data_IF_758393957728
#
_entry.id   IF_758393957728
#
_cell.length_a   1.000
_cell.length_b   1.000
_cell.length_c   1.000
_cell.angle_alpha   90.00
_cell.angle_beta   90.00
_cell.angle_gamma   90.00
#
_symmetry.space_group_name_H-M   'P 1'
#
loop_
_entity.id
_entity.type
_entity.pdbx_description
1 polymer ?
#
# COMPACT_ATOMS: atom_id res chain seq x y z
N UNK A 1 33.89 -8.55 41.07
CA UNK A 1 34.22 -10.22 41.79
C UNK A 1 32.37 -10.73 42.18
N UNK A 2 32.47 -11.77 41.01
CA UNK A 2 32.98 -12.37 40.17
C UNK A 2 32.03 -13.03 38.87
N UNK A 3 32.80 -12.71 37.73
CA UNK A 3 31.65 -13.07 36.56
C UNK A 3 32.13 -14.87 36.22
N UNK A 4 31.19 -15.53 35.54
CA UNK A 4 31.01 -16.60 35.29
C UNK A 4 30.03 -17.03 33.65
N UNK A 5 30.20 -16.85 32.61
CA UNK A 5 31.04 -18.09 32.15
C UNK A 5 30.71 -19.19 31.98
N UNK A 6 30.13 -20.06 31.41
CA UNK A 6 30.38 -21.56 30.83
C UNK A 6 30.20 -21.50 29.07
N UNK A 7 31.38 -22.46 29.41
CA UNK A 7 31.82 -22.79 28.41
C UNK A 7 31.71 -23.93 27.97
N UNK A 8 31.64 -24.05 25.81
CA UNK A 8 31.06 -25.15 25.15
C UNK A 8 32.28 -25.81 24.57
N UNK A 9 32.18 -26.99 25.46
CA UNK A 9 33.26 -28.51 24.75
C UNK A 9 32.30 -29.83 24.56
N UNK A 10 32.25 -30.57 23.31
CA UNK A 10 32.42 -31.95 23.09
C UNK A 10 31.24 -33.15 23.73
N UNK A 11 30.78 -33.37 22.61
CA UNK A 11 30.33 -35.12 22.63
C UNK A 11 29.91 -35.23 21.20
N UNK A 12 30.94 -36.13 20.86
CA UNK A 12 30.59 -36.83 19.46
C UNK A 12 31.13 -38.20 19.56
N UNK A 13 30.72 -39.68 19.46
CA UNK A 13 31.21 -40.77 18.74
C UNK A 13 29.76 -41.24 17.52
N UNK A 14 30.23 -41.68 16.30
CA UNK A 14 30.35 -42.88 15.85
C UNK A 14 29.74 -43.84 15.94
N UNK A 15 29.05 -44.85 14.99
CA UNK A 15 29.51 -44.61 13.65
C UNK A 15 28.64 -45.78 12.88
N UNK A 16 28.51 -46.13 11.54
CA UNK A 16 27.49 -46.81 10.78
C UNK A 16 26.45 -46.64 10.27
N UNK A 17 26.08 -46.77 9.46
CA UNK A 17 26.48 -46.99 8.42
C UNK A 17 26.03 -47.81 6.94
N UNK A 18 25.06 -47.08 6.14
CA UNK A 18 24.80 -48.45 4.92
C UNK A 18 24.71 -47.58 3.40
N UNK A 19 25.32 -47.97 2.45
CA UNK A 19 24.98 -47.52 1.02
C UNK A 19 24.04 -47.61 0.11
N UNK A 20 23.60 -46.75 -0.60
CA UNK A 20 23.17 -46.68 -2.04
C UNK A 20 23.50 -45.49 -2.68
N UNK A 21 24.44 -46.31 -3.50
CA UNK A 21 25.28 -45.14 -4.96
C UNK A 21 23.86 -45.20 -5.83
N UNK A 22 23.68 -43.99 -6.66
CA UNK A 22 23.63 -44.14 -8.30
C UNK A 22 24.10 -42.72 -9.01
N UNK A 23 24.73 -42.70 -9.90
CA UNK A 23 24.67 -41.13 -10.80
C UNK A 23 24.44 -39.99 -10.73
N UNK A 24 25.10 -38.82 -10.43
CA UNK A 24 25.08 -37.63 -10.98
C UNK A 24 25.57 -37.89 -12.78
N UNK A 25 25.06 -37.08 -13.82
CA UNK A 25 26.17 -35.97 -14.32
C UNK A 25 26.36 -34.81 -13.99
N UNK A 26 27.18 -34.22 -14.19
CA UNK A 26 27.84 -32.77 -14.11
C UNK A 26 28.04 -32.08 -15.40
N UNK A 27 27.29 -30.64 -15.15
CA UNK A 27 27.46 -29.97 -16.55
C UNK A 27 28.67 -28.75 -15.81
N UNK A 28 29.79 -29.03 -16.68
CA UNK A 28 31.35 -28.04 -16.39
C UNK A 28 30.99 -26.76 -16.60
N UNK A 29 30.71 -25.58 -15.39
CA UNK A 29 31.56 -24.20 -15.92
C UNK A 29 32.51 -24.58 -16.46
N UNK A 30 32.88 -23.64 -17.55
CA UNK A 30 34.44 -23.58 -18.09
C UNK A 30 34.69 -22.24 -19.09
N UNK A 31 35.49 -21.06 -17.77
CA UNK A 31 36.15 -19.90 -18.74
C UNK A 31 37.09 -20.44 -19.87
N UNK A 32 36.88 -19.58 -20.90
CA UNK A 32 38.34 -19.40 -21.97
C UNK A 32 38.51 -17.79 -22.08
N UNK A 33 39.36 -17.12 -22.21
CA UNK A 33 40.56 -16.84 -22.08
C UNK A 33 40.93 -16.93 -23.51
N UNK A 34 41.26 -16.04 -24.44
CA UNK A 34 41.29 -15.51 -25.92
C UNK A 34 42.84 -15.90 -25.40
N UNK A 35 43.72 -17.46 -26.52
CA UNK A 35 44.96 -16.82 -27.55
C UNK A 35 45.48 -17.35 -28.59
N UNK A 36 46.17 -16.81 -29.70
CA UNK A 36 46.24 -17.42 -30.82
C UNK A 36 47.46 -18.20 -30.86
N UNK A 37 47.07 -19.00 -31.71
CA UNK A 37 47.89 -19.45 -32.82
C UNK A 37 47.85 -20.73 -33.95
N UNK A 38 48.17 -20.32 -35.07
CA UNK A 38 48.34 -21.01 -36.86
C UNK A 38 48.14 -22.61 -36.51
N UNK A 39 47.77 -23.28 -37.96
CA UNK A 39 48.31 -23.99 -38.31
C UNK A 39 47.06 -24.94 -39.46
N UNK A 40 47.21 -24.37 -40.54
CA UNK A 40 46.82 -25.67 -41.44
C UNK A 40 45.40 -26.07 -41.77
N UNK A 41 45.11 -25.40 -43.41
CA UNK A 41 44.18 -25.79 -44.64
C UNK A 41 42.83 -26.62 -44.21
N UNK A 42 42.47 -27.04 -44.88
CA UNK A 42 41.31 -26.13 -46.60
C UNK A 42 40.15 -26.54 -46.94
N UNK A 43 39.18 -25.94 -47.60
CA UNK A 43 39.32 -25.22 -48.79
C UNK A 43 37.86 -24.00 -48.63
N UNK A 44 38.04 -23.85 -50.07
CA UNK A 44 36.65 -22.97 -50.24
C UNK A 44 35.99 -23.54 -51.53
N UNK A 45 34.90 -22.94 -52.15
CA UNK A 45 34.27 -21.47 -52.55
C UNK A 45 33.12 -20.70 -52.41
N UNK A 46 33.56 -19.26 -52.45
CA UNK A 46 32.58 -18.45 -52.85
C UNK A 46 32.34 -18.19 -53.85
N UNK A 47 31.15 -17.95 -54.88
CA UNK A 47 30.86 -17.14 -56.10
C UNK A 47 30.01 -16.17 -55.76
N UNK A 48 30.11 -14.94 -56.06
CA UNK A 48 29.44 -13.55 -56.41
C UNK A 48 28.35 -14.10 -57.25
N UNK A 49 27.21 -13.44 -57.05
CA UNK A 49 26.64 -12.95 -58.25
C UNK A 49 25.45 -11.45 -58.38
N UNK A 50 25.88 -10.14 -58.86
CA UNK A 50 25.81 -8.90 -58.64
C UNK A 50 24.43 -9.10 -59.81
N UNK A 51 23.74 -8.81 -59.81
CA UNK A 51 22.75 -8.37 -60.84
C UNK A 51 21.19 -8.06 -60.50
N UNK A 52 20.92 -6.49 -60.30
CA UNK A 52 20.12 -5.64 -59.99
C UNK A 52 18.81 -6.01 -61.46
N UNK A 53 17.49 -6.64 -61.25
CA UNK A 53 16.68 -5.54 -61.85
C UNK A 53 15.29 -6.01 -60.93
N UNK A 54 14.25 -4.47 -61.33
CA UNK A 54 14.06 -3.87 -60.12
C UNK A 54 12.04 -4.45 -60.52
N UNK A 55 11.79 -4.98 -59.19
CA UNK A 55 10.36 -4.15 -59.62
C UNK A 55 9.44 -4.33 -58.13
N UNK A 56 8.96 -3.71 -57.86
CA UNK A 56 7.59 -3.83 -56.94
C UNK A 56 7.89 -3.70 -54.98
N UNK A 57 7.84 -2.72 -54.28
CA UNK A 57 7.86 -2.56 -52.63
C UNK A 57 6.21 -2.71 -52.51
N UNK A 58 5.78 -4.15 -52.05
CA UNK A 58 5.04 -4.46 -51.53
C UNK A 58 4.95 -4.84 -50.06
N UNK A 59 4.98 -3.08 -49.97
CA UNK A 59 4.30 -3.00 -48.17
C UNK A 59 3.36 -3.06 -47.31
N UNK A 60 4.20 -4.55 -47.36
CA UNK A 60 2.86 -5.24 -45.90
C UNK A 60 2.95 -4.54 -44.48
N UNK A 61 1.54 -4.03 -44.26
CA UNK A 61 1.99 -3.13 -43.26
C UNK A 61 2.47 -3.78 -41.54
N UNK A 62 3.46 -3.78 -41.89
CA UNK A 62 4.62 -3.93 -40.24
C UNK A 62 3.62 -3.84 -39.51
N UNK A 63 2.80 -4.67 -38.22
CA UNK A 63 1.55 -4.62 -37.52
C UNK A 63 2.03 -4.17 -36.04
N UNK A 64 1.97 -2.77 -36.21
CA UNK A 64 2.91 -1.43 -34.91
C UNK A 64 1.82 -2.40 -33.30
N UNK A 65 1.23 -3.14 -33.26
CA UNK A 65 -0.08 -3.66 -32.54
C UNK A 65 0.50 -4.71 -32.24
N UNK A 66 1.91 -5.51 -32.73
CA UNK A 66 2.29 -6.79 -32.54
C UNK A 66 3.36 -6.82 -31.19
N UNK A 67 4.14 -5.64 -31.35
CA UNK A 67 5.21 -5.15 -30.10
C UNK A 67 4.34 -4.44 -29.19
N UNK A 68 3.07 -4.40 -28.65
CA UNK A 68 2.65 -3.72 -28.33
C UNK A 68 2.25 -4.70 -26.90
N UNK A 69 3.09 -5.40 -26.01
CA UNK A 69 3.08 -6.08 -24.75
C UNK A 69 2.58 -4.54 -23.49
N UNK A 70 1.39 -4.48 -22.98
CA UNK A 70 0.93 -3.62 -21.93
C UNK A 70 1.97 -4.13 -20.83
N UNK A 71 2.39 -2.65 -20.39
CA UNK A 71 3.49 -2.64 -19.01
C UNK A 71 3.07 -3.82 -18.56
N UNK A 72 3.05 -4.41 -17.24
CA UNK A 72 2.62 -5.59 -15.91
C UNK A 72 2.13 -4.99 -14.72
N UNK A 73 2.22 -3.03 -15.05
CA UNK A 73 1.71 -2.46 -13.87
C UNK A 73 -0.06 -2.12 -14.57
N UNK A 74 -0.24 -1.62 -15.82
CA UNK A 74 -1.19 -1.62 -16.42
C UNK A 74 -2.31 -2.85 -15.96
N UNK A 75 -1.87 -4.00 -16.72
CA UNK A 75 -2.25 -5.51 -16.71
C UNK A 75 -2.92 -5.48 -15.01
N UNK A 76 -1.95 -5.33 -14.23
CA UNK A 76 -2.23 -5.71 -12.41
C UNK A 76 -3.27 -4.29 -12.19
N UNK A 77 -2.77 -3.01 -12.43
CA UNK A 77 -3.90 -2.21 -12.09
C UNK A 77 -5.92 -2.38 -12.91
N UNK A 78 -6.05 -2.82 -14.08
CA UNK A 78 -7.31 -3.23 -14.42
C UNK A 78 -7.69 -4.79 -13.65
N UNK A 79 -6.17 -5.35 -13.17
CA UNK A 79 -6.95 -6.37 -12.31
C UNK A 79 -7.40 -5.85 -10.66
N UNK A 80 -7.21 -4.65 -10.04
CA UNK A 80 -7.05 -4.22 -9.07
C UNK A 80 -8.61 -3.54 -9.38
N UNK A 81 -9.26 -3.26 -10.41
CA UNK A 81 -10.66 -2.63 -10.88
C UNK A 81 -11.27 -3.88 -10.95
N UNK A 82 -10.98 -4.81 -11.82
CA UNK A 82 -12.02 -6.16 -11.56
C UNK A 82 -12.15 -6.80 -10.45
N UNK A 83 -11.35 -6.83 -9.51
CA UNK A 83 -10.96 -7.34 -7.92
C UNK A 83 -11.79 -6.40 -7.01
N UNK A 84 -11.88 -4.83 -7.46
CA UNK A 84 -12.63 -3.75 -6.67
C UNK A 84 -14.44 -4.04 -7.12
N UNK A 85 -14.58 -4.17 -8.60
CA UNK A 85 -15.81 -4.23 -8.70
C UNK A 85 -16.53 -5.94 -8.17
N UNK A 86 -15.89 -6.81 -8.30
CA UNK A 86 -16.14 -7.91 -7.80
C UNK A 86 -16.47 -8.51 -6.15
N UNK A 87 -15.38 -7.61 -5.57
CA UNK A 87 -15.57 -7.51 -3.83
C UNK A 87 -16.85 -6.50 -3.32
N UNK A 88 -17.32 -5.26 -4.52
CA UNK A 88 -18.31 -4.53 -4.21
C UNK A 88 -19.36 -5.59 -4.33
N UNK A 89 -19.59 -6.54 -5.75
CA UNK A 89 -20.97 -7.16 -5.74
C UNK A 89 -21.11 -8.22 -4.50
N UNK A 90 -19.85 -9.09 -4.72
CA UNK A 90 -19.74 -10.26 -3.39
C UNK A 90 -20.08 -9.81 -2.41
N UNK A 91 -19.46 -8.25 -1.97
CA UNK A 91 -19.63 -7.80 0.16
C UNK A 91 -21.63 -7.54 -0.11
N UNK A 92 -22.04 -7.23 -1.19
CA UNK A 92 -23.34 -7.05 -1.70
C UNK A 92 -24.61 -7.97 -1.40
N UNK A 93 -23.95 -8.86 -2.11
CA UNK A 93 -24.48 -10.43 -2.13
C UNK A 93 -24.40 -11.46 -0.50
N UNK A 94 -23.68 -10.65 0.41
CA UNK A 94 -23.84 -10.76 2.34
C UNK A 94 -23.43 -12.47 2.69
N UNK A 95 -22.53 -12.93 1.48
CA UNK A 95 -21.49 -14.27 1.85
C UNK A 95 -20.79 -13.98 2.76
N UNK A 96 -20.84 -13.21 4.10
CA UNK A 96 -19.74 -13.13 5.18
C UNK A 96 -19.33 -13.63 6.06
N UNK A 97 -18.12 -14.26 6.44
CA UNK A 97 -18.12 -14.89 7.39
C UNK A 97 -17.20 -14.45 8.68
N UNK A 98 -18.61 -13.66 9.38
CA UNK A 98 -18.47 -13.09 10.42
C UNK A 98 -17.36 -13.40 11.62
N UNK A 99 -16.86 -14.09 12.04
CA UNK A 99 -15.91 -14.62 12.83
C UNK A 99 -14.39 -14.65 12.19
N UNK A 100 -13.84 -14.66 10.80
CA UNK A 100 -12.95 -14.31 10.00
C UNK A 100 -13.17 -12.85 10.13
N UNK A 101 -14.23 -11.89 9.86
CA UNK A 101 -14.14 -10.83 9.75
C UNK A 101 -14.11 -9.71 11.15
N UNK A 102 -14.33 -10.38 12.46
CA UNK A 102 -13.79 -9.88 13.62
C UNK A 102 -12.52 -10.19 13.88
N UNK A 103 -11.75 -11.32 13.86
CA UNK A 103 -10.04 -11.34 13.69
C UNK A 103 -9.40 -10.36 13.38
N UNK A 104 -10.07 -9.91 11.86
CA UNK A 104 -9.20 -8.99 11.26
C UNK A 104 -9.31 -7.88 11.81
N UNK A 105 -10.66 -7.52 11.94
CA UNK A 105 -11.25 -6.12 12.67
C UNK A 105 -10.14 -6.12 14.17
N UNK A 106 -10.36 -7.10 15.00
CA UNK A 106 -8.96 -7.01 16.05
C UNK A 106 -7.70 -6.64 15.15
N UNK A 107 -6.98 -7.10 14.48
CA UNK A 107 -5.85 -7.15 13.61
C UNK A 107 -5.83 -5.65 12.86
N UNK A 108 -6.82 -5.47 12.26
CA UNK A 108 -6.38 -3.37 11.86
C UNK A 108 -7.15 -2.61 12.71
N UNK A 109 -8.21 -2.42 14.09
CA UNK A 109 -8.30 -1.69 14.57
C UNK A 109 -6.93 -1.32 15.57
N UNK A 110 -7.74 -2.41 17.31
CA UNK A 110 -6.99 -2.27 18.41
C UNK A 110 -4.87 -2.52 17.72
N UNK A 111 -5.17 -3.14 17.08
CA UNK A 111 -2.89 -3.11 17.02
C UNK A 111 -2.32 -1.99 16.42
N UNK A 112 -3.15 -1.28 15.32
CA UNK A 112 -2.73 -0.22 14.72
C UNK A 112 -2.82 1.56 15.61
N UNK A 113 -3.70 1.46 16.66
CA UNK A 113 -4.11 2.42 17.33
C UNK A 113 -2.97 3.12 17.81
N UNK A 114 -2.32 2.19 18.32
CA UNK A 114 -1.06 2.75 19.51
C UNK A 114 -0.12 4.03 18.08
N UNK A 115 0.09 3.12 16.98
CA UNK A 115 0.95 3.84 15.99
C UNK A 115 0.06 5.11 15.16
N UNK A 116 -0.72 4.62 14.80
CA UNK A 116 -1.91 5.79 14.48
C UNK A 116 -1.95 7.12 15.02
N UNK A 117 -2.34 6.67 16.56
CA UNK A 117 -2.19 8.19 17.23
C UNK A 117 -0.71 8.72 17.91
N UNK A 118 0.11 8.11 17.86
CA UNK A 118 1.49 8.70 17.83
C UNK A 118 1.79 9.44 16.56
N UNK A 119 1.94 9.02 15.69
CA UNK A 119 1.50 9.82 14.35
C UNK A 119 0.98 10.92 14.02
N UNK A 120 -0.36 10.84 14.42
CA UNK A 120 -1.39 12.05 14.76
C UNK A 120 -1.00 13.03 15.59
N UNK A 121 -0.35 12.35 16.88
CA UNK A 121 0.37 13.47 17.90
C UNK A 121 1.08 14.51 17.47
N UNK A 122 2.61 13.78 16.71
CA UNK A 122 3.55 14.73 16.25
C UNK A 122 3.16 15.52 15.20
N UNK A 123 2.44 14.83 14.02
CA UNK A 123 2.07 16.13 12.76
C UNK A 123 1.09 17.21 13.72
N UNK A 124 0.42 17.18 14.87
CA UNK A 124 -0.69 18.00 15.43
C UNK A 124 0.77 18.94 16.10
N UNK A 125 1.32 18.35 16.59
CA UNK A 125 2.59 19.32 16.67
C UNK A 125 3.23 20.06 16.14
N UNK A 126 3.91 19.13 15.06
CA UNK A 126 4.13 20.00 13.53
C UNK A 126 3.79 20.79 12.63
N UNK A 127 2.62 20.77 12.73
CA UNK A 127 1.45 21.88 12.00
C UNK A 127 1.08 22.83 12.98
N UNK A 128 0.99 22.96 14.27
CA UNK A 128 1.06 24.05 15.30
C UNK A 128 1.96 24.68 15.28
N UNK A 129 3.44 23.92 15.28
CA UNK A 129 4.11 25.61 14.69
C UNK A 129 4.11 26.26 13.49
N UNK A 130 3.73 25.51 12.48
CA UNK A 130 3.75 26.31 11.18
C UNK A 130 2.55 27.52 11.49
N UNK A 131 1.58 26.45 11.52
CA UNK A 131 0.24 27.94 11.71
C UNK A 131 0.35 28.74 12.89
N UNK A 132 1.19 28.64 14.06
CA UNK A 132 0.76 29.71 15.19
C UNK A 132 2.12 30.82 14.38
N UNK A 133 2.97 30.34 14.27
CA UNK A 133 3.90 31.63 13.84
C UNK A 133 3.48 32.28 12.44
N UNK A 134 2.89 32.10 11.46
CA UNK A 134 2.08 32.66 10.29
C UNK A 134 1.06 33.50 11.35
N UNK A 135 -0.06 32.66 12.00
CA UNK A 135 -1.42 33.78 12.25
C UNK A 135 -0.49 34.75 13.78
N UNK A 136 0.26 34.62 13.91
CA UNK A 136 1.17 35.86 15.14
C UNK A 136 1.70 36.53 14.45
N UNK A 137 2.29 36.90 13.08
CA UNK A 137 2.52 37.55 12.14
C UNK A 137 1.14 38.28 11.47
N UNK A 138 0.54 38.04 11.75
CA UNK A 138 -1.21 38.62 10.94
C UNK A 138 -1.73 39.34 12.29
N UNK A 139 -1.34 38.86 13.27
CA UNK A 139 -1.76 39.33 14.90
C UNK A 139 -3.72 38.11 14.91
N UNK A 140 -3.63 37.44 14.00
CA UNK A 140 -5.11 36.63 14.32
C UNK A 140 -4.68 35.47 14.92
N UNK A 141 -4.35 35.45 16.49
CA UNK A 141 -3.83 34.26 17.33
C UNK A 141 -4.93 33.21 17.72
N UNK A 142 -6.23 34.20 17.59
CA UNK A 142 -7.62 33.75 18.43
C UNK A 142 -8.22 32.88 17.23
N UNK A 143 -8.04 32.83 15.43
CA UNK A 143 -8.23 32.32 15.27
C UNK A 143 -7.62 30.78 14.01
N UNK A 144 -6.48 30.39 14.99
CA UNK A 144 -5.35 29.39 14.98
C UNK A 144 -6.31 27.97 15.39
N UNK A 145 -6.95 27.87 16.22
CA UNK A 145 -7.35 26.75 16.65
C UNK A 145 -8.63 26.32 15.73
N UNK A 146 -9.45 27.30 15.14
CA UNK A 146 -10.30 27.13 13.84
C UNK A 146 -9.79 26.53 13.00
N UNK A 147 -8.37 27.05 12.29
CA UNK A 147 -7.97 26.97 11.16
C UNK A 147 -7.66 25.19 11.49
N UNK A 148 -6.87 25.03 12.19
CA UNK A 148 -6.05 23.83 12.42
C UNK A 148 -7.48 22.59 12.68
N UNK A 149 -8.33 23.12 13.31
CA UNK A 149 -9.69 21.98 13.48
C UNK A 149 -9.81 21.42 12.06
N UNK A 150 -10.10 22.60 10.89
CA UNK A 150 -10.83 22.53 9.91
C UNK A 150 -9.88 21.51 8.98
N UNK A 151 -8.55 21.98 9.48
CA UNK A 151 -7.37 21.46 8.32
C UNK A 151 -7.03 19.57 9.00
N UNK A 152 -7.15 19.68 10.13
CA UNK A 152 -7.40 18.22 10.77
C UNK A 152 -8.77 17.32 10.46
N UNK A 153 -9.84 17.91 10.69
CA UNK A 153 -10.94 17.42 9.95
C UNK A 153 -11.03 16.73 8.74
N UNK A 154 -10.76 17.85 7.82
CA UNK A 154 -11.15 17.33 6.08
C UNK A 154 -10.08 17.13 5.80
N UNK A 155 -8.91 17.04 5.88
CA UNK A 155 -7.75 16.48 5.24
C UNK A 155 -6.95 15.76 6.33
N UNK A 156 -5.90 16.00 6.71
CA UNK A 156 -5.26 15.64 7.52
C UNK A 156 -5.11 14.27 8.11
N UNK A 157 -6.53 14.37 9.32
CA UNK A 157 -6.71 13.25 9.92
C UNK A 157 -7.07 12.27 9.39
N UNK A 158 -7.89 11.78 8.23
CA UNK A 158 -8.49 11.02 7.25
C UNK A 158 -7.00 10.40 6.44
N UNK A 159 -6.00 11.58 5.71
CA UNK A 159 -5.24 10.92 4.90
C UNK A 159 -3.99 10.29 5.63
N UNK A 160 -3.46 10.63 6.84
CA UNK A 160 -2.08 10.49 7.71
C UNK A 160 -2.63 9.04 8.43
N UNK A 161 -3.86 8.83 8.76
CA UNK A 161 -4.20 7.59 9.48
C UNK A 161 -4.22 6.66 8.37
N UNK A 162 -4.93 6.99 7.22
CA UNK A 162 -5.08 5.71 6.19
C UNK A 162 -2.91 5.90 5.19
N UNK A 163 -2.22 6.50 5.40
CA UNK A 163 -1.35 6.43 5.18
C UNK A 163 -0.46 5.48 6.06
N UNK A 164 -0.50 5.66 7.34
CA UNK A 164 -0.06 4.86 8.50
C UNK A 164 -0.45 3.20 8.33
N UNK A 165 -1.82 3.29 7.89
CA UNK A 165 -2.39 1.85 7.75
C UNK A 165 -2.15 1.06 6.39
N UNK A 166 -1.93 1.87 5.77
CA UNK A 166 -1.16 1.14 4.04
C UNK A 166 0.04 0.75 4.46
N UNK A 167 0.88 1.49 5.25
CA UNK A 167 2.14 0.86 5.22
C UNK A 167 2.53 -0.14 6.21
N UNK A 168 1.07 -0.49 7.53
CA UNK A 168 1.32 -1.85 8.04
C UNK A 168 0.55 -2.80 8.23
N UNK A 169 -0.95 -2.54 7.83
CA UNK A 169 -1.54 -3.55 7.20
C UNK A 169 -2.14 -4.05 6.31
N UNK A 170 -1.61 -2.72 5.05
CA UNK A 170 -1.66 -2.97 4.33
C UNK A 170 -0.37 -4.09 3.45
N UNK A 171 0.21 -3.92 3.60
CA UNK A 171 1.88 -4.44 3.55
C UNK A 171 1.94 -5.74 4.35
N UNK A 172 0.62 -5.98 5.15
CA UNK A 172 0.59 -7.38 6.23
C UNK A 172 -0.08 -8.36 5.41
N UNK A 173 -1.42 -7.50 4.87
CA UNK A 173 -2.52 -8.07 4.19
C UNK A 173 -1.79 -8.73 2.40
N UNK A 174 -0.99 -8.05 1.63
CA UNK A 174 -0.61 -8.12 0.95
C UNK A 174 0.48 -9.28 1.07
N UNK A 175 1.14 -9.10 2.02
CA UNK A 175 2.70 -10.37 2.56
C UNK A 175 1.91 -11.92 3.14
N UNK A 176 0.74 -11.67 3.57
CA UNK A 176 0.05 -12.97 3.80
C UNK A 176 -0.88 -13.37 3.08
N UNK A 177 -1.48 -13.17 2.03
CA UNK A 177 -1.53 -13.72 0.73
C UNK A 177 -0.79 -13.83 -0.17
N UNK A 178 0.17 -12.81 -0.12
CA UNK A 178 1.09 -13.59 -1.48
C UNK A 178 1.67 -14.80 -1.23
N UNK A 179 1.99 -15.04 0.16
CA UNK A 179 2.53 -16.66 0.88
C UNK A 179 1.63 -17.23 0.30
N UNK A 180 0.35 -16.91 0.93
CA UNK A 180 -0.70 -18.30 0.99
C UNK A 180 -0.73 -18.23 -0.64
N UNK A 181 -0.51 -17.86 -1.63
CA UNK A 181 -0.80 -18.24 -3.30
C UNK A 181 0.69 -18.67 -3.21
N UNK A 182 2.11 -17.98 -3.34
CA UNK A 182 3.25 -19.12 -3.22
C UNK A 182 3.37 -20.27 -2.59
N UNK A 183 2.43 -20.42 -1.54
CA UNK A 183 2.17 -21.98 -1.55
C UNK A 183 1.12 -22.61 -1.61
N UNK A 184 0.53 -22.24 -2.74
CA UNK A 184 -1.02 -22.91 -3.85
C UNK A 184 -1.99 -23.33 -2.30
N UNK A 185 -2.29 -22.90 -1.04
CA UNK A 185 -3.64 -22.56 -0.60
C UNK A 185 -4.47 -22.06 -1.08
N UNK A 186 -4.30 -20.79 -1.67
CA UNK A 186 -5.42 -20.48 -1.97
C UNK A 186 -5.91 -21.59 -3.61
N UNK A 187 -5.23 -21.84 -4.13
CA UNK A 187 -5.62 -23.24 -5.32
C UNK A 187 -6.62 -24.06 -4.75
N UNK A 188 -6.18 -24.63 -3.24
CA UNK A 188 -6.31 -25.65 -2.67
C UNK A 188 -7.52 -25.47 -2.06
N UNK A 189 -7.67 -23.93 -1.68
CA UNK A 189 -9.29 -23.56 -1.45
C UNK A 189 -10.09 -23.71 -2.42
N UNK A 190 -9.76 -23.02 -3.57
CA UNK A 190 -10.55 -23.31 -4.96
C UNK A 190 -11.30 -25.22 -5.48
N UNK A 191 -9.87 -25.79 -4.89
CA UNK A 191 -10.44 -27.27 -5.17
C UNK A 191 -11.27 -27.90 -4.16
N UNK A 192 -11.43 -27.05 -3.06
CA UNK A 192 -12.45 -27.60 -2.38
C UNK A 192 -13.67 -26.74 -1.90
N UNK A 193 -13.67 -26.27 -3.14
CA UNK A 193 -15.32 -25.54 -3.45
C UNK A 193 -15.17 -24.53 -2.30
N UNK A 194 -14.51 -23.35 -2.19
CA UNK A 194 -14.64 -22.45 -1.77
C UNK A 194 -14.14 -21.18 -2.86
N UNK A 195 -14.75 -20.61 -2.96
CA UNK A 195 -14.47 -18.96 -3.35
C UNK A 195 -13.26 -18.27 -2.69
N UNK A 196 -12.14 -18.03 -2.63
CA UNK A 196 -10.83 -17.86 -2.42
C UNK A 196 -10.78 -16.04 -2.19
N UNK A 197 -11.75 -15.21 -3.08
CA UNK A 197 -12.40 -13.72 -2.47
C UNK A 197 -13.07 -13.80 -1.45
N UNK A 198 -14.03 -14.60 -1.14
CA UNK A 198 -15.33 -14.82 -0.04
C UNK A 198 -14.68 -14.78 0.94
N UNK A 199 -13.66 -16.04 1.20
CA UNK A 199 -13.21 -16.51 2.49
C UNK A 199 -11.91 -15.40 2.79
N UNK A 200 -10.79 -14.95 2.07
CA UNK A 200 -10.00 -13.90 2.42
C UNK A 200 -9.71 -12.93 2.29
N UNK A 201 -10.28 -12.24 1.15
CA UNK A 201 -10.70 -10.67 0.55
C UNK A 201 -11.93 -9.73 1.04
N UNK A 202 -12.84 -10.32 0.85
CA UNK A 202 -14.07 -9.39 1.84
C UNK A 202 -13.45 -9.56 3.46
N UNK A 203 -13.78 -10.27 4.28
CA UNK A 203 -13.77 -10.23 6.09
C UNK A 203 -12.74 -8.88 6.01
N UNK A 204 -11.86 -9.13 5.42
CA UNK A 204 -10.23 -7.79 5.36
C UNK A 204 -11.15 -6.32 5.08
N UNK A 205 -11.75 -6.58 3.28
CA UNK A 205 -12.05 -5.49 3.15
C UNK A 205 -13.05 -4.59 4.09
N UNK A 206 -13.45 -5.40 4.76
CA UNK A 206 -14.93 -4.85 5.72
C UNK A 206 -14.76 -4.28 7.04
N UNK A 207 -13.25 -5.19 7.29
CA UNK A 207 -12.27 -5.05 8.69
C UNK A 207 -11.88 -3.52 8.50
N UNK A 208 -11.27 -3.55 7.37
CA UNK A 208 -10.89 -2.12 7.28
C UNK A 208 -11.63 -0.85 7.01
N UNK A 209 -13.08 -1.09 6.07
CA UNK A 209 -13.72 -0.26 5.94
C UNK A 209 -14.52 0.20 6.93
N UNK A 210 -14.62 -0.64 8.49
CA UNK A 210 -15.28 -0.17 9.34
C UNK A 210 -13.84 0.15 10.17
N UNK A 211 -12.92 -0.20 10.44
CA UNK A 211 -11.93 0.16 11.67
C UNK A 211 -11.34 1.71 11.58
N UNK A 212 -11.27 2.25 9.73
CA UNK A 212 -10.12 3.41 9.61
C UNK A 212 -11.22 4.41 9.87
N UNK A 213 -12.52 4.58 10.17
CA UNK A 213 -13.15 6.21 10.33
C UNK A 213 -12.65 6.02 12.04
N UNK A 214 -13.44 4.84 12.89
CA UNK A 214 -12.74 5.46 14.16
C UNK A 214 -11.74 5.02 14.78
N UNK A 215 -10.61 4.54 13.85
CA UNK A 215 -8.72 5.06 14.10
C UNK A 215 -9.11 7.03 13.54
N UNK A 216 -9.32 7.26 12.72
CA UNK A 216 -9.36 8.41 11.66
C UNK A 216 -9.78 9.20 13.24
N UNK A 217 -11.22 9.32 14.11
CA UNK A 217 -11.70 9.99 15.06
C UNK A 217 -10.95 9.70 16.08
N UNK A 218 -10.36 8.98 16.57
CA UNK A 218 -9.48 9.10 17.05
C UNK A 218 -7.68 9.86 17.41
N UNK A 219 -7.28 9.54 16.00
CA UNK A 219 -6.13 10.54 15.28
C UNK A 219 -6.49 11.93 15.23
N UNK A 220 -7.86 12.45 15.23
CA UNK A 220 -8.62 13.76 15.18
C UNK A 220 -8.21 14.60 16.43
N UNK A 221 -8.63 13.46 17.32
CA UNK A 221 -8.95 14.42 19.40
C UNK A 221 -7.28 14.28 19.63
N UNK A 222 -6.54 13.10 19.35
CA UNK A 222 -5.19 13.45 19.70
C UNK A 222 -4.06 14.22 19.06
N UNK A 223 -4.44 14.34 17.74
CA UNK A 223 -3.91 15.46 17.08
C UNK A 223 -4.38 16.84 17.33
N UNK A 224 -5.66 16.94 17.60
CA UNK A 224 -6.22 18.66 18.32
C UNK A 224 -5.62 18.52 19.73
N UNK A 225 -5.33 17.85 20.53
CA UNK A 225 -4.91 17.71 21.73
C UNK A 225 -3.67 17.91 21.99
N UNK A 226 -2.68 17.19 21.28
CA UNK A 226 -1.34 17.80 21.03
C UNK A 226 -0.96 18.72 20.36
N UNK A 227 -1.77 19.66 19.52
CA UNK A 227 -1.52 20.96 18.72
C UNK A 227 -1.83 21.68 20.22
N UNK A 228 -3.01 21.98 21.10
CA UNK A 228 -3.53 22.52 21.86
C UNK A 228 -2.52 22.69 22.90
N UNK A 229 -1.71 21.44 23.63
CA UNK A 229 -0.84 21.71 24.38
C UNK A 229 0.24 22.58 24.31
N UNK A 230 0.71 22.42 22.59
CA UNK A 230 1.79 22.61 22.23
C UNK A 230 1.78 24.13 22.25
N UNK A 231 0.57 24.51 21.79
CA UNK A 231 0.68 25.83 21.43
C UNK A 231 0.56 26.78 22.74
N UNK A 232 -0.10 26.37 23.78
CA UNK A 232 0.25 26.78 25.62
C UNK A 232 1.48 26.56 25.67
N UNK A 233 2.16 25.53 25.61
CA UNK A 233 3.84 25.75 26.45
C UNK A 233 4.40 26.07 25.25
N UNK A 234 4.37 26.35 24.09
CA UNK A 234 5.31 26.94 23.74
C UNK A 234 5.47 28.59 23.09
N UNK A 235 3.58 28.61 23.16
CA UNK A 235 3.20 30.15 22.12
C UNK A 235 2.24 31.10 22.99
N UNK A 236 2.23 30.19 24.41
CA UNK A 236 1.63 30.96 25.58
C UNK A 236 -0.11 31.68 24.85
N UNK A 237 -0.61 30.38 24.04
CA UNK A 237 -2.19 30.66 23.85
C UNK A 237 -2.88 29.49 24.67
N UNK A 238 -3.76 30.70 25.34
CA UNK A 238 -4.13 29.55 26.57
C UNK A 238 -5.38 28.00 25.22
N UNK A 239 -5.08 27.05 25.82
CA UNK A 239 -5.88 25.87 24.84
C UNK A 239 -7.11 26.36 25.53
N UNK A 240 -8.21 27.50 26.47
CA UNK A 240 -9.57 27.17 26.28
C UNK A 240 -9.45 28.22 24.62
N UNK A 241 -8.99 29.48 24.55
CA UNK A 241 -9.36 30.10 23.37
C UNK A 241 -8.86 29.12 22.12
N UNK A 242 -8.23 28.12 21.67
CA UNK A 242 -8.30 27.00 20.76
C UNK A 242 -9.03 26.04 20.39
N UNK A 243 -9.55 25.95 21.88
CA UNK A 243 -10.75 24.73 21.73
C UNK A 243 -12.01 25.49 21.50
N UNK A 244 -12.28 26.52 22.06
CA UNK A 244 -13.56 27.39 21.66
C UNK A 244 -13.47 27.96 20.18
N UNK A 245 -12.03 28.12 19.76
CA UNK A 245 -12.06 28.64 18.06
C UNK A 245 -12.58 27.29 17.40
N UNK A 246 -11.42 26.39 17.65
CA UNK A 246 -12.09 24.85 17.08
C UNK A 246 -13.57 24.46 16.91
N UNK A 247 -14.10 24.75 18.01
CA UNK A 247 -15.67 24.36 18.20
C UNK A 247 -16.29 25.55 17.43
N UNK A 248 -16.04 26.22 17.02
CA UNK A 248 -16.81 27.49 16.39
C UNK A 248 -16.59 27.16 15.04
N UNK A 249 -15.43 26.64 14.38
CA UNK A 249 -15.02 26.62 13.46
C UNK A 249 -15.58 25.60 12.50
N UNK A 250 -15.84 24.50 13.58
CA UNK A 250 -16.21 22.29 13.05
C UNK A 250 -17.93 22.77 12.87
N UNK A 251 -18.13 22.38 11.71
CA UNK A 251 -19.25 21.67 10.97
C UNK A 251 -19.89 20.39 11.60
N UNK A 252 -20.45 19.73 11.85
CA UNK A 252 -21.04 18.31 11.89
C UNK A 252 -20.95 17.87 10.69
N UNK A 253 -20.43 19.01 9.91
CA UNK A 253 -20.47 17.73 8.17
C UNK A 253 -19.05 17.71 7.96
N UNK A 254 -18.00 18.66 8.55
CA UNK A 254 -16.30 18.41 8.45
C UNK A 254 -16.67 16.74 8.76
N UNK A 255 -16.91 16.73 9.84
CA UNK A 255 -16.58 14.95 10.75
C UNK A 255 -17.41 14.25 9.81
N UNK A 256 -18.35 14.05 9.25
CA UNK A 256 -19.06 13.04 8.92
C UNK A 256 -18.45 12.65 7.50
N UNK A 257 -17.83 14.00 6.65
CA UNK A 257 -17.55 13.84 5.41
C UNK A 257 -15.81 13.28 6.00
N UNK A 258 -15.22 13.05 6.86
CA UNK A 258 -13.78 12.64 7.21
C UNK A 258 -14.14 11.42 7.36
N UNK A 259 -15.45 10.75 8.53
CA UNK A 259 -15.30 9.74 8.45
C UNK A 259 -16.22 8.43 7.24
N UNK A 260 -16.55 9.22 6.13
CA UNK A 260 -17.09 8.83 4.43
C UNK A 260 -15.77 8.93 3.96
N UNK A 261 -14.52 9.53 3.75
CA UNK A 261 -13.27 9.36 3.25
C UNK A 261 -12.71 8.17 3.86
N UNK A 262 -12.47 8.59 5.15
CA UNK A 262 -11.68 7.21 5.60
C UNK A 262 -12.12 6.42 5.74
N UNK A 263 -13.35 6.07 5.35
CA UNK A 263 -14.28 4.43 4.74
C UNK A 263 -14.07 4.32 3.81
N UNK A 264 -13.90 5.11 2.67
CA UNK A 264 -13.45 4.71 1.24
C UNK A 264 -11.87 4.64 1.05
N UNK A 265 -11.02 5.56 1.85
CA UNK A 265 -9.72 4.73 1.80
C UNK A 265 -9.22 3.55 2.77
N UNK A 266 -10.28 2.82 3.63
CA UNK A 266 -10.34 1.53 4.57
C UNK A 266 -10.54 0.34 3.25
N UNK A 267 -10.92 1.03 2.41
CA UNK A 267 -11.93 -0.17 1.20
C UNK A 267 -11.07 -0.37 0.49
N UNK A 268 -10.29 1.23 -0.06
CA UNK A 268 -8.98 0.86 -1.29
C UNK A 268 -8.06 0.55 -0.80
N UNK A 269 -7.66 0.33 0.55
CA UNK A 269 -6.34 -0.17 1.03
C UNK A 269 -6.17 -1.80 0.81
N UNK A 270 -7.56 -2.00 1.17
CA UNK A 270 -7.44 -3.63 1.66
C UNK A 270 -7.88 -4.35 0.16
N UNK A 271 -8.66 -3.78 -0.91
CA UNK A 271 -8.82 -4.02 -2.07
C UNK A 271 -7.70 -4.26 -2.93
N UNK A 272 -6.65 -3.36 -2.80
CA UNK A 272 -5.20 -2.79 -3.32
C UNK A 272 -4.61 -4.22 -3.11
N UNK A 273 -4.18 -4.07 -1.40
CA UNK A 273 -3.39 -4.74 -0.74
C UNK A 273 -3.49 -6.73 -1.28
N UNK A 274 -4.88 -6.76 -1.29
CA UNK A 274 -5.19 -7.84 -1.45
C UNK A 274 -5.29 -8.42 -2.85
N UNK A 275 -5.21 -7.83 -3.63
CA UNK A 275 -5.18 -7.90 -5.13
C UNK A 275 -4.20 -7.90 -5.21
N UNK A 276 -2.61 -7.21 -4.80
CA UNK A 276 -1.14 -7.48 -5.16
C UNK A 276 -0.97 -8.93 -4.46
N UNK A 277 -1.45 -9.15 -3.11
CA UNK A 277 -1.39 -10.08 -2.17
C UNK A 277 -1.63 -11.68 -3.74
N UNK A 278 -2.87 -11.92 -3.64
CA UNK A 278 -3.13 -13.58 -5.13
C UNK A 278 -2.62 -12.83 -6.13
N UNK A 279 -2.59 -12.10 -6.78
CA UNK A 279 -1.28 -11.89 -7.77
C UNK A 279 -0.05 -11.75 -7.94
N UNK A 280 0.57 -12.50 -6.62
CA UNK A 280 1.76 -12.67 -6.62
C UNK A 280 2.80 -13.56 -7.10
N UNK A 281 3.66 -13.74 -7.56
CA UNK A 281 4.34 -14.89 -8.49
C UNK A 281 6.09 -14.78 -7.78
N UNK A 282 6.75 -15.90 -7.91
CA UNK A 282 7.89 -16.08 -7.76
C UNK A 282 8.35 -16.19 -6.48
N UNK A 283 8.37 -17.04 -5.38
CA UNK A 283 8.61 -17.46 -4.53
C UNK A 283 8.27 -16.44 -3.58
N UNK A 284 9.42 -16.06 -2.37
CA UNK A 284 9.36 -14.77 -1.17
C UNK A 284 10.06 -13.77 -1.88
N UNK A 285 10.63 -13.89 -2.87
CA UNK A 285 11.16 -12.38 -3.60
C UNK A 285 9.98 -11.81 -4.23
N UNK A 286 9.17 -12.35 -4.71
CA UNK A 286 7.67 -12.32 -5.04
C UNK A 286 7.03 -11.92 -4.13
N UNK A 287 6.59 -11.93 -2.95
CA UNK A 287 5.93 -11.65 -1.68
C UNK A 287 6.08 -9.91 -1.79
N UNK A 288 7.99 -10.05 -0.95
CA UNK A 288 8.49 -8.84 -1.25
C UNK A 288 7.89 -7.72 -1.96
N UNK A 289 8.19 -8.22 -3.12
CA UNK A 289 8.11 -7.03 -4.52
C UNK A 289 6.60 -6.77 -4.52
N UNK A 290 5.96 -7.41 -4.31
CA UNK A 290 4.25 -7.21 -4.30
C UNK A 290 3.79 -6.60 -3.21
N UNK A 291 4.37 -6.74 -1.95
CA UNK A 291 4.01 -6.06 -0.84
C UNK A 291 4.35 -4.69 -0.54
N UNK A 292 5.54 -4.40 -1.45
CA UNK A 292 5.96 -2.92 -1.80
C UNK A 292 5.30 -2.14 -3.00
N UNK A 293 5.17 -2.85 -3.95
CA UNK A 293 3.91 -2.14 -4.41
C UNK A 293 2.47 -2.16 -3.97
N UNK A 294 2.15 -2.82 -3.58
CA UNK A 294 0.57 -2.98 -3.00
C UNK A 294 0.97 -1.67 -1.79
N UNK A 295 1.75 -1.35 -1.28
CA UNK A 295 1.43 -0.35 -0.38
C UNK A 295 1.67 1.18 -1.47
N UNK A 296 2.91 1.19 -2.54
CA UNK A 296 2.96 2.42 -2.83
C UNK A 296 1.14 2.72 -4.27
N UNK A 297 0.74 1.73 -4.65
CA UNK A 297 -0.33 1.71 -5.20
C UNK A 297 -1.56 1.89 -4.33
N UNK A 298 -1.87 1.75 -3.13
CA UNK A 298 -2.84 2.11 -2.14
C UNK A 298 -2.42 3.52 -2.06
N UNK A 299 -1.18 3.96 -1.54
CA UNK A 299 -1.04 5.27 -0.99
C UNK A 299 -1.27 6.36 -2.67
N UNK A 300 -1.18 6.13 -3.69
CA UNK A 300 -1.44 6.71 -4.47
C UNK A 300 -2.74 6.68 -4.91
N UNK A 301 -3.77 5.30 -5.12
CA UNK A 301 -5.03 5.40 -4.89
C UNK A 301 -5.91 6.36 -3.77
N UNK A 302 -5.04 6.19 -2.55
CA UNK A 302 -5.89 7.21 -1.48
C UNK A 302 -5.70 8.79 -1.99
N UNK A 303 -4.30 9.55 -2.12
CA UNK A 303 -4.61 10.84 -2.74
C UNK A 303 -5.52 11.05 -4.22
N UNK A 304 -5.51 9.79 -4.92
CA UNK A 304 -6.52 9.98 -6.14
C UNK A 304 -7.91 10.19 -5.57
N UNK A 305 -8.43 9.03 -4.36
CA UNK A 305 -9.26 9.26 -3.85
C UNK A 305 -9.99 10.43 -3.05
N UNK A 306 -8.60 10.89 -2.35
CA UNK A 306 -9.03 12.30 -1.83
C UNK A 306 -9.42 13.37 -2.49
N UNK A 307 -8.20 13.69 -3.39
CA UNK A 307 -8.69 14.71 -4.58
C UNK A 307 -10.48 14.74 -4.84
N UNK A 308 -10.98 13.39 -5.12
CA UNK A 308 -12.25 13.50 -5.38
C UNK A 308 -13.22 13.62 -4.50
N UNK A 309 -13.01 13.30 -3.87
CA UNK A 309 -13.79 13.17 -2.62
C UNK A 309 -13.52 14.62 -2.22
N UNK A 310 -12.81 15.41 -1.86
CA UNK A 310 -12.94 16.85 -1.33
C UNK A 310 -13.27 18.02 -2.34
N UNK A 311 -13.40 17.45 -3.71
CA UNK A 311 -13.32 17.92 -4.93
C UNK A 311 -15.10 17.85 -4.66
N UNK A 312 -15.57 16.53 -4.59
CA UNK A 312 -17.02 16.11 -4.38
C UNK A 312 -17.76 16.82 -3.27
N UNK A 313 -17.22 16.88 -2.02
CA UNK A 313 -18.03 17.14 -0.64
C UNK A 313 -17.70 18.83 -0.49
N UNK A 314 -16.57 19.26 -1.16
CA UNK A 314 -16.66 21.31 -0.82
C UNK A 314 -16.37 22.02 -2.16
N UNK A 315 -16.85 21.28 -3.13
CA UNK A 315 -17.71 22.17 -4.31
C UNK A 315 -19.36 22.92 -3.93
N UNK A 316 -19.72 22.50 -3.34
CA UNK A 316 -20.94 22.85 -2.79
C UNK A 316 -21.00 24.27 -2.06
N UNK A 317 -19.83 24.54 -1.02
CA UNK A 317 -19.22 26.06 -0.77
C UNK A 317 -19.08 27.10 -1.53
N UNK A 318 -18.24 26.59 -3.22
CA UNK A 318 -18.16 27.37 -3.76
C UNK A 318 -19.16 28.11 -4.79
N UNK A 319 -20.82 27.21 -4.57
CA UNK A 319 -21.62 27.92 -5.48
C UNK A 319 -21.98 29.06 -4.53
N UNK A 320 -22.01 29.12 -2.83
CA UNK A 320 -22.58 30.38 -2.15
C UNK A 320 -21.68 31.96 -2.90
N UNK A 321 -20.27 31.30 -3.26
CA UNK A 321 -19.63 32.57 -3.75
C UNK A 321 -19.68 33.02 -4.74
N UNK A 322 -20.22 31.86 -5.78
CA UNK A 322 -20.80 31.86 -7.10
C UNK A 322 -22.27 32.87 -7.08
N UNK A 323 -23.15 32.92 -6.04
CA UNK A 323 -24.29 33.52 -5.80
C UNK A 323 -24.30 34.22 -5.25
N UNK A 324 -22.91 35.07 -4.62
CA UNK A 324 -22.36 36.34 -4.32
C UNK A 324 -21.48 37.66 -5.13
N UNK A 325 -21.51 36.60 -6.70
CA UNK A 325 -20.57 37.95 -7.48
C UNK A 325 -22.01 38.24 -8.87
#
# INVERSE_FOLDING_TARGET
>A
MKLGVWNSSQLGFTGRGQSLRFLTPIHKTRLFVISDADDGHAYAPVLEEDSNTNHAPSSEPETFFSKWSPPKYLWRGLSVLVLAGQVIIRTLKGKVHWRNTLQQLERVGPKSVGVCLLTSAFVGMAFTIQFVREFTRLGLNRSVGGVLALAFSRELSPVVTSIVVAGRIGSAFAAELGTMQVSEQTDTLRVLGSNPVDYLVTPRVIASSLALPFLTLMCFTVGMASSALLADSVYGISINIILDSAQRALRSWDIISAMIKSQVFGMIISIVSCAWGVTTMGGAKGVGESTTSAVVISLVGIFMADFALSYCFFQGAGDSLKNCV
#
